data_IF_090252101646
#
_entry.id   IF_090252101646
#
_cell.length_a   1.000
_cell.length_b   1.000
_cell.length_c   1.000
_cell.angle_alpha   90.00
_cell.angle_beta   90.00
_cell.angle_gamma   90.00
#
_symmetry.space_group_name_H-M   'P 1'
#
loop_
_entity.id
_entity.type
_entity.pdbx_description
1 polymer ?
#
# COMPACT_ATOMS: atom_id res chain seq x y z
N UNK A 1 14.27 -22.44 -25.41
CA UNK A 1 13.33 -23.29 -24.92
C UNK A 1 12.00 -22.17 -24.94
N UNK A 2 10.90 -21.75 -25.69
CA UNK A 2 10.16 -20.63 -24.89
C UNK A 2 9.40 -21.17 -23.73
N UNK A 3 9.35 -20.67 -22.79
CA UNK A 3 8.74 -21.28 -21.41
C UNK A 3 7.30 -21.49 -21.76
N UNK A 4 6.08 -22.54 -21.40
CA UNK A 4 5.13 -22.13 -21.43
C UNK A 4 4.58 -21.43 -20.49
N UNK A 5 3.78 -20.22 -20.93
CA UNK A 5 3.25 -19.04 -20.25
C UNK A 5 2.19 -19.50 -19.56
N UNK A 6 2.01 -19.64 -18.00
CA UNK A 6 1.10 -19.91 -17.28
C UNK A 6 -0.40 -19.16 -17.92
N UNK A 7 -1.33 -20.21 -17.50
CA UNK A 7 -2.70 -19.58 -17.84
C UNK A 7 -2.82 -18.65 -17.14
N UNK A 8 -3.38 -17.31 -16.93
CA UNK A 8 -4.01 -16.54 -15.42
C UNK A 8 -4.85 -17.58 -14.96
N UNK A 9 -4.75 -17.22 -13.90
CA UNK A 9 -5.97 -17.95 -12.57
C UNK A 9 -6.89 -17.27 -12.78
N UNK A 10 -6.85 -15.24 -12.84
CA UNK A 10 -8.13 -14.26 -12.32
C UNK A 10 -8.47 -14.26 -14.14
N UNK A 11 -9.76 -14.24 -14.18
CA UNK A 11 -11.15 -13.47 -15.08
C UNK A 11 -10.45 -12.53 -15.85
N UNK A 12 -10.23 -11.15 -15.02
CA UNK A 12 -9.58 -10.33 -15.03
C UNK A 12 -8.44 -10.15 -16.06
N UNK A 13 -7.25 -10.84 -15.04
CA UNK A 13 -6.20 -10.73 -16.33
C UNK A 13 -6.53 -11.30 -17.31
N UNK A 14 -7.07 -12.63 -17.50
CA UNK A 14 -7.38 -13.46 -18.98
C UNK A 14 -8.39 -12.39 -19.92
N UNK A 15 -9.40 -11.32 -19.42
CA UNK A 15 -10.00 -10.24 -20.16
C UNK A 15 -8.79 -9.43 -20.25
N UNK A 16 -7.99 -8.79 -19.38
CA UNK A 16 -6.66 -7.79 -19.74
C UNK A 16 -5.57 -8.53 -21.00
N UNK A 17 -5.33 -9.74 -20.97
CA UNK A 17 -4.57 -10.16 -22.15
C UNK A 17 -5.20 -10.31 -23.59
N UNK A 18 -6.53 -9.69 -23.69
CA UNK A 18 -7.37 -10.56 -25.09
C UNK A 18 -6.61 -8.56 -25.91
N UNK A 19 -6.47 -7.63 -25.17
CA UNK A 19 -5.94 -6.60 -25.51
C UNK A 19 -4.67 -5.88 -24.97
N UNK A 20 -4.15 -6.18 -23.98
CA UNK A 20 -3.15 -5.65 -23.32
C UNK A 20 -1.73 -7.37 -24.16
N UNK A 21 -0.44 -6.77 -23.83
CA UNK A 21 0.40 -7.41 -24.00
C UNK A 21 1.04 -7.76 -22.81
N UNK A 22 1.98 -9.20 -22.81
CA UNK A 22 2.94 -9.08 -21.88
C UNK A 22 4.18 -8.74 -22.28
N UNK A 23 5.26 -9.36 -21.03
CA UNK A 23 6.75 -8.54 -22.05
C UNK A 23 7.38 -9.69 -21.82
N UNK A 24 8.60 -9.93 -22.87
CA UNK A 24 9.02 -11.04 -22.75
C UNK A 24 9.31 -11.34 -21.07
N UNK A 25 9.68 -12.93 -20.93
CA UNK A 25 10.20 -13.12 -19.72
C UNK A 25 11.46 -13.65 -19.72
N UNK A 26 12.30 -13.68 -18.83
CA UNK A 26 13.82 -13.75 -18.42
C UNK A 26 13.34 -15.08 -17.75
N UNK A 27 13.39 -16.44 -18.75
CA UNK A 27 13.51 -17.57 -17.46
C UNK A 27 14.87 -18.15 -17.47
N UNK A 28 15.55 -18.80 -16.57
CA UNK A 28 14.75 -19.15 -15.27
C UNK A 28 14.39 -18.57 -14.01
N UNK A 29 14.97 -17.16 -14.10
CA UNK A 29 14.69 -16.07 -13.49
C UNK A 29 13.53 -14.91 -12.81
N UNK A 30 12.84 -14.68 -14.02
CA UNK A 30 12.20 -14.45 -13.49
C UNK A 30 11.08 -15.15 -13.63
N UNK A 31 10.10 -15.02 -12.17
CA UNK A 31 9.16 -15.76 -11.85
C UNK A 31 7.50 -14.93 -11.79
N UNK A 32 7.71 -13.08 -11.53
CA UNK A 32 6.37 -12.77 -12.28
C UNK A 32 5.80 -12.19 -13.64
N UNK A 33 4.65 -12.64 -14.06
CA UNK A 33 4.13 -11.93 -14.78
C UNK A 33 4.13 -10.66 -14.87
N UNK A 34 4.13 -9.83 -16.44
CA UNK A 34 3.87 -8.61 -16.98
C UNK A 34 2.56 -8.54 -17.07
N UNK A 35 1.78 -7.55 -17.03
CA UNK A 35 0.45 -6.90 -17.84
C UNK A 35 0.84 -5.48 -18.66
N UNK A 36 1.32 -5.56 -19.65
CA UNK A 36 1.34 -4.33 -20.11
C UNK A 36 0.33 -3.38 -21.08
N UNK A 37 -0.38 -2.00 -20.56
CA UNK A 37 -1.41 -1.12 -20.59
C UNK A 37 -0.70 0.05 -21.53
N UNK A 38 -1.59 0.75 -22.05
CA UNK A 38 -1.51 1.62 -23.04
C UNK A 38 -0.85 3.13 -22.11
N UNK A 39 -1.65 3.35 -21.09
CA UNK A 39 -1.58 4.22 -20.47
C UNK A 39 -2.04 4.45 -18.87
N UNK A 40 -1.98 5.49 -18.15
CA UNK A 40 -2.04 5.46 -16.62
C UNK A 40 -3.93 5.18 -16.30
N UNK A 41 -4.76 5.39 -17.13
CA UNK A 41 -5.75 5.37 -17.09
C UNK A 41 -6.18 4.21 -17.16
N UNK A 42 -5.78 3.30 -18.02
CA UNK A 42 -5.94 2.15 -18.34
C UNK A 42 -5.51 1.40 -16.82
N UNK A 43 -4.41 1.26 -16.44
CA UNK A 43 -3.72 0.83 -15.42
C UNK A 43 -4.50 1.03 -13.76
N UNK A 44 -4.99 1.92 -13.50
CA UNK A 44 -5.78 2.25 -12.96
C UNK A 44 -7.10 1.49 -13.17
N UNK A 45 -7.91 1.45 -13.89
CA UNK A 45 -8.78 0.40 -14.04
C UNK A 45 -8.59 -1.12 -13.87
N UNK A 46 -7.57 -1.64 -14.10
CA UNK A 46 -7.39 -2.94 -14.62
C UNK A 46 -6.82 -3.23 -13.09
N UNK A 47 -5.86 -2.44 -12.34
CA UNK A 47 -5.44 -2.72 -10.98
C UNK A 47 -6.75 -2.37 -10.29
N UNK A 48 -7.54 -1.84 -10.42
CA UNK A 48 -9.02 -1.72 -10.02
C UNK A 48 -10.05 -3.00 -9.83
N UNK A 49 -10.10 -3.63 -11.35
CA UNK A 49 -10.61 -4.51 -11.41
C UNK A 49 -10.12 -5.69 -10.67
N UNK A 50 -8.61 -6.05 -10.49
CA UNK A 50 -8.28 -7.12 -10.31
C UNK A 50 -7.88 -6.91 -8.31
N UNK A 51 -7.92 -5.93 -7.81
CA UNK A 51 -8.41 -5.21 -6.07
C UNK A 51 -10.12 -6.29 -6.26
N UNK A 52 -10.76 -5.86 -6.35
CA UNK A 52 -12.52 -6.18 -6.48
C UNK A 52 -12.16 -7.53 -6.85
N UNK A 53 -11.77 -8.23 -7.64
CA UNK A 53 -11.82 -9.47 -7.81
C UNK A 53 -11.55 -10.44 -6.66
N UNK A 54 -10.09 -9.86 -6.11
CA UNK A 54 -9.75 -10.85 -5.05
C UNK A 54 -10.08 -10.16 -4.26
N UNK A 55 -10.80 -8.81 -3.50
CA UNK A 55 -11.92 -9.19 -2.37
C UNK A 55 -12.48 -9.75 -2.23
N UNK A 56 -14.00 -10.11 -3.47
CA UNK A 56 -14.47 -11.46 -3.64
C UNK A 56 -14.22 -12.36 -3.00
N UNK A 57 -13.05 -12.77 -3.01
CA UNK A 57 -12.70 -13.76 -2.74
C UNK A 57 -11.98 -13.83 -1.11
N UNK A 58 -11.56 -12.84 -0.61
CA UNK A 58 -11.00 -12.19 0.38
C UNK A 58 -11.52 -11.57 1.06
N UNK A 59 -13.01 -11.58 1.47
CA UNK A 59 -13.59 -10.11 2.25
C UNK A 59 -13.16 -9.78 3.49
N UNK A 60 -12.31 -10.49 4.31
CA UNK A 60 -11.68 -10.14 5.75
C UNK A 60 -9.96 -9.66 5.14
N UNK A 61 -9.89 -10.00 4.15
CA UNK A 61 -8.40 -10.11 3.69
C UNK A 61 -7.59 -9.09 4.01
N UNK A 62 -6.04 -9.09 4.68
CA UNK A 62 -5.10 -8.08 4.81
C UNK A 62 -4.68 -7.40 2.93
N UNK A 63 -4.95 -6.25 3.22
CA UNK A 63 -4.55 -5.86 2.09
C UNK A 63 -3.62 -4.32 2.56
N UNK A 64 -2.73 -4.33 1.54
CA UNK A 64 -1.93 -2.69 1.63
C UNK A 64 -1.51 -2.20 -0.10
N UNK A 65 -2.07 -0.64 0.19
CA UNK A 65 -2.87 0.34 -0.96
C UNK A 65 -1.35 1.58 -0.88
N UNK A 66 -0.96 1.74 -2.73
CA UNK A 66 0.20 2.98 -2.60
C UNK A 66 -0.51 4.08 -1.78
N UNK A 67 0.76 4.86 -1.66
CA UNK A 67 0.25 6.57 -0.86
C UNK A 67 0.33 7.41 -2.47
N UNK A 68 0.51 8.54 -2.32
CA UNK A 68 0.68 9.83 -3.40
C UNK A 68 0.14 10.00 -4.26
N UNK A 69 0.28 10.35 -6.03
CA UNK A 69 -0.14 10.83 -6.87
C UNK A 69 -0.77 9.96 -8.05
N UNK A 70 0.02 8.96 -7.53
CA UNK A 70 0.39 7.51 -8.79
C UNK A 70 -0.59 7.14 -8.46
N UNK A 71 -1.31 6.36 -7.58
CA UNK A 71 -2.89 5.55 -7.57
C UNK A 71 -4.38 6.50 -7.44
N UNK A 72 -3.93 7.75 -8.08
CA UNK A 72 -5.74 8.35 -8.19
C UNK A 72 -6.37 7.73 -9.06
N UNK A 73 -5.92 7.14 -10.39
CA UNK A 73 -6.72 6.66 -10.99
C UNK A 73 -7.20 5.34 -10.72
N UNK A 74 -6.17 4.60 -9.58
CA UNK A 74 -7.10 3.23 -9.18
C UNK A 74 -7.92 3.58 -8.22
N UNK A 75 -7.46 4.68 -7.58
CA UNK A 75 -8.75 4.94 -6.30
C UNK A 75 -10.09 5.31 -7.38
N UNK A 76 -10.23 6.43 -7.97
CA UNK A 76 -10.86 6.53 -8.69
C UNK A 76 -12.16 5.49 -9.33
N UNK A 77 -11.31 4.73 -10.10
CA UNK A 77 -11.79 3.95 -10.38
C UNK A 77 -12.51 2.64 -9.44
N UNK A 78 -11.86 2.25 -8.51
CA UNK A 78 -12.73 1.86 -7.19
C UNK A 78 -14.40 2.68 -6.94
N UNK A 79 -13.45 3.61 -6.80
CA UNK A 79 -15.04 4.37 -5.89
C UNK A 79 -16.08 4.59 -7.19
N UNK A 80 -15.58 4.61 -8.46
CA UNK A 80 -16.51 4.63 -9.71
C UNK A 80 -17.01 3.39 -9.99
N UNK A 81 -16.48 2.00 -10.10
CA UNK A 81 -17.37 1.14 -10.28
C UNK A 81 -17.91 0.83 -9.11
N UNK A 82 -17.66 0.49 -7.99
CA UNK A 82 -18.70 0.58 -6.52
C UNK A 82 -19.67 1.67 -6.86
N UNK A 83 -19.77 2.76 -6.86
CA UNK A 83 -20.66 4.03 -6.87
C UNK A 83 -21.39 3.21 -7.72
N UNK A 84 -21.26 2.83 -9.00
CA UNK A 84 -21.81 2.44 -10.02
C UNK A 84 -22.26 1.44 -10.62
N UNK A 85 -22.39 0.37 -9.33
CA UNK A 85 -22.17 -0.87 -9.87
C UNK A 85 -23.49 -1.58 -10.04
N UNK A 86 -24.90 -0.82 -9.83
CA UNK A 86 -25.86 -1.32 -10.39
C UNK A 86 -26.30 -0.67 -11.84
N UNK A 87 -25.65 0.03 -12.31
CA UNK A 87 -25.91 0.79 -13.29
C UNK A 87 -25.72 -0.29 -14.67
N UNK A 88 -26.22 0.05 -15.58
CA UNK A 88 -26.81 -1.52 -17.07
C UNK A 88 -25.00 -0.76 -17.46
N UNK A 89 -24.53 0.74 -17.77
CA UNK A 89 -23.35 0.54 -18.20
C UNK A 89 -22.33 -0.06 -17.48
N UNK A 90 -22.13 0.36 -16.22
CA UNK A 90 -21.27 -0.34 -15.44
C UNK A 90 -20.96 -1.76 -15.02
N UNK A 91 -22.34 -2.38 -15.43
CA UNK A 91 -22.35 -3.91 -15.08
C UNK A 91 -21.64 -4.29 -16.85
N UNK A 92 -21.91 -3.86 -17.85
CA UNK A 92 -21.60 -4.15 -19.22
C UNK A 92 -19.61 -3.92 -18.93
N UNK A 93 -19.37 -3.06 -18.00
CA UNK A 93 -17.75 -2.83 -18.24
C UNK A 93 -17.65 -3.52 -16.90
N UNK A 94 -17.82 -4.22 -16.31
CA UNK A 94 -17.20 -5.07 -15.17
C UNK A 94 -17.30 -6.50 -15.40
N UNK A 95 -18.32 -6.57 -16.52
CA UNK A 95 -18.27 -8.19 -17.35
C UNK A 95 -17.46 -8.11 -18.06
N UNK A 96 -17.14 -7.32 -19.21
CA UNK A 96 -15.69 -6.87 -20.09
C UNK A 96 -14.52 -7.20 -19.50
N UNK A 97 -14.29 -6.52 -18.36
CA UNK A 97 -13.11 -6.75 -17.42
C UNK A 97 -12.88 -8.02 -16.48
N UNK A 98 -14.08 -8.58 -16.91
CA UNK A 98 -13.70 -10.24 -16.29
C UNK A 98 -14.29 -10.36 -14.93
N UNK A 99 -15.05 -9.44 -14.72
CA UNK A 99 -15.91 -9.43 -12.97
C UNK A 99 -17.33 -10.05 -13.50
N UNK A 100 -17.78 -10.89 -12.46
CA UNK A 100 -19.10 -10.49 -12.21
C UNK A 100 -20.06 -9.64 -11.81
N UNK A 101 -21.00 -9.31 -12.41
CA UNK A 101 -21.66 -8.10 -11.66
C UNK A 101 -22.72 -8.31 -10.83
N UNK A 102 -23.65 -9.65 -10.16
CA UNK A 102 -24.15 -9.99 -9.44
C UNK A 102 -23.62 -10.10 -8.33
N UNK A 103 -22.35 -9.90 -7.98
CA UNK A 103 -21.62 -9.73 -6.33
C UNK A 103 -20.98 -8.80 -6.45
N UNK A 104 -21.28 -7.82 -5.91
CA UNK A 104 -20.87 -6.25 -5.57
C UNK A 104 -19.70 -7.03 -4.32
N UNK A 105 -18.66 -6.64 -4.20
CA UNK A 105 -17.37 -6.81 -3.10
C UNK A 105 -17.54 -5.60 -1.90
N UNK A 106 -18.06 -6.08 -0.85
CA UNK A 106 -17.76 -5.64 0.65
C UNK A 106 -16.27 -5.38 0.55
N UNK A 107 -16.07 -3.92 1.16
CA UNK A 107 -14.72 -3.69 1.63
C UNK A 107 -14.38 -2.96 3.22
N UNK A 108 -15.64 -3.37 4.15
CA UNK A 108 -15.44 -2.86 5.52
C UNK A 108 -15.07 -4.05 5.95
N UNK A 109 -14.81 -5.37 5.36
CA UNK A 109 -14.28 -6.47 6.03
C UNK A 109 -13.08 -6.42 6.08
N UNK A 110 -12.21 -5.71 5.24
CA UNK A 110 -10.81 -5.97 5.17
C UNK A 110 -9.99 -5.43 6.28
N UNK A 111 -8.90 -5.87 6.39
CA UNK A 111 -7.48 -4.64 7.27
C UNK A 111 -6.48 -4.20 6.91
N UNK A 112 -6.61 -2.92 6.58
CA UNK A 112 -5.66 -2.28 5.97
C UNK A 112 -4.14 -2.09 6.75
N UNK A 113 -3.21 -2.16 6.35
CA UNK A 113 -1.58 -2.76 6.39
C UNK A 113 -1.12 -1.17 6.08
N UNK A 114 -0.56 -0.01 6.80
CA UNK A 114 0.10 1.12 5.99
C UNK A 114 1.87 0.55 6.01
N UNK A 115 2.56 0.84 4.94
CA UNK A 115 3.73 -0.16 4.74
C UNK A 115 4.83 1.26 5.36
N UNK A 116 4.71 2.23 4.41
CA UNK A 116 5.62 3.19 5.35
C UNK A 116 5.29 4.47 5.52
N UNK A 117 5.87 5.26 6.24
CA UNK A 117 5.76 6.50 6.53
C UNK A 117 7.56 7.23 6.55
N UNK A 118 7.03 9.24 6.59
CA UNK A 118 8.24 9.73 6.82
C UNK A 118 8.51 10.11 8.61
N UNK A 119 9.34 9.38 9.17
CA UNK A 119 9.77 9.45 10.56
C UNK A 119 10.51 10.94 10.33
N UNK A 120 10.67 11.61 11.40
CA UNK A 120 9.64 12.06 12.17
C UNK A 120 7.94 13.17 11.97
N UNK A 121 7.30 13.02 10.86
CA UNK A 121 6.15 13.67 10.15
C UNK A 121 5.00 13.81 11.46
N UNK A 122 4.70 14.58 11.69
CA UNK A 122 3.23 15.02 12.47
C UNK A 122 2.18 14.14 11.31
N UNK A 123 1.50 13.28 11.99
CA UNK A 123 0.21 12.94 11.11
C UNK A 123 -0.50 13.77 10.50
N UNK A 124 -0.91 14.74 11.52
CA UNK A 124 -1.85 15.99 10.89
C UNK A 124 -1.67 16.72 9.55
N UNK A 125 -0.05 16.37 9.19
CA UNK A 125 0.57 17.05 8.45
C UNK A 125 0.03 16.78 6.71
N UNK A 126 -0.35 17.24 5.82
CA UNK A 126 -0.86 16.38 4.52
C UNK A 126 -0.16 16.09 3.88
N UNK A 127 1.48 16.06 4.17
CA UNK A 127 2.48 15.02 3.66
C UNK A 127 2.64 13.60 4.27
N UNK A 128 1.98 13.39 5.25
CA UNK A 128 1.63 12.26 6.38
C UNK A 128 1.09 11.40 5.06
N UNK A 129 2.28 10.17 5.19
CA UNK A 129 1.11 8.98 4.18
C UNK A 129 -0.16 8.26 5.85
N UNK A 130 -0.38 8.46 6.69
CA UNK A 130 -0.75 8.39 7.47
C UNK A 130 -2.68 9.35 7.32
N UNK A 131 -2.14 10.59 7.32
CA UNK A 131 -3.44 11.56 7.21
C UNK A 131 -4.09 11.20 5.10
N UNK A 132 -3.03 10.83 4.38
CA UNK A 132 -3.59 10.02 2.76
C UNK A 132 -4.31 8.91 3.23
N UNK A 133 -3.96 7.39 3.89
CA UNK A 133 -4.08 6.20 4.11
C UNK A 133 -6.09 6.54 4.66
N UNK A 134 -6.11 7.86 5.79
CA UNK A 134 -6.93 8.09 6.41
C UNK A 134 -8.67 8.63 5.08
N UNK A 135 -7.97 9.29 4.97
CA UNK A 135 -8.63 10.47 3.63
C UNK A 135 -8.93 9.32 2.69
N UNK A 136 -8.21 8.83 1.99
CA UNK A 136 -8.39 8.47 0.45
C UNK A 136 -9.05 6.77 0.85
N UNK A 137 -8.46 5.95 1.58
CA UNK A 137 -8.85 4.61 1.79
C UNK A 137 -9.86 4.16 2.76
N UNK A 138 -9.66 4.63 4.37
CA UNK A 138 -10.51 4.56 5.06
C UNK A 138 -12.25 5.09 5.02
N UNK A 139 -12.15 6.59 4.72
CA UNK A 139 -13.53 7.85 4.53
C UNK A 139 -13.88 7.60 2.85
N UNK A 140 -12.62 6.95 2.05
CA UNK A 140 -12.83 7.27 0.66
C UNK A 140 -13.04 5.85 0.00
N UNK A 141 -12.70 4.66 0.72
CA UNK A 141 -13.22 2.97 0.70
C UNK A 141 -14.67 3.13 1.37
N UNK A 142 -14.51 3.44 2.92
CA UNK A 142 -15.13 3.07 3.82
C UNK A 142 -15.01 1.73 4.54
N UNK A 143 -13.56 1.83 5.21
CA UNK A 143 -12.61 0.89 5.69
C UNK A 143 -12.80 0.81 7.04
N UNK A 144 -12.73 0.17 8.10
CA UNK A 144 -13.01 0.20 9.38
C UNK A 144 -11.54 0.83 9.81
N UNK A 145 -11.54 2.09 10.83
CA UNK A 145 -10.07 2.13 11.25
C UNK A 145 -10.02 1.25 12.17
N UNK A 146 -10.94 0.98 13.35
CA UNK A 146 -10.60 -0.20 13.65
C UNK A 146 -9.68 -1.86 13.47
N UNK A 147 -9.82 -1.69 11.97
CA UNK A 147 -9.25 -2.89 11.79
C UNK A 147 -8.20 -2.55 10.65
N UNK A 148 -7.17 -0.98 10.91
CA UNK A 148 -6.66 -0.81 10.43
C UNK A 148 -5.01 -0.40 11.16
N UNK A 149 -4.13 -0.78 10.81
CA UNK A 149 -2.80 -1.17 11.10
C UNK A 149 -2.01 0.08 10.40
N UNK A 150 -1.95 1.48 11.18
CA UNK A 150 -1.41 2.62 10.55
C UNK A 150 0.04 3.12 11.25
N UNK A 151 1.04 3.92 10.72
CA UNK A 151 2.29 4.61 11.10
C UNK A 151 2.01 5.37 12.15
N UNK A 152 1.46 5.83 12.78
CA UNK A 152 1.20 6.93 13.81
C UNK A 152 2.86 7.37 13.95
N UNK A 153 3.70 8.22 14.19
CA UNK A 153 4.34 9.36 14.67
C UNK A 153 4.61 9.88 15.91
N UNK A 154 3.49 10.08 16.49
CA UNK A 154 3.36 10.40 17.51
C UNK A 154 2.95 8.96 18.87
N UNK A 155 2.75 8.17 18.28
CA UNK A 155 2.38 7.10 19.13
C UNK A 155 3.84 5.89 19.18
N UNK A 156 5.06 6.21 18.45
CA UNK A 156 6.02 5.37 18.24
C UNK A 156 6.94 6.23 19.78
N UNK A 157 6.10 7.27 20.70
CA UNK A 157 6.63 7.65 21.70
C UNK A 157 8.27 8.18 21.59
N UNK A 158 8.57 9.44 22.29
CA UNK A 158 9.07 10.04 22.78
C UNK A 158 9.94 9.95 24.21
N UNK A 159 11.32 10.10 24.44
CA UNK A 159 11.75 10.07 25.78
C UNK A 159 10.88 10.96 26.17
N UNK A 160 10.65 11.03 27.71
CA UNK A 160 9.41 11.49 28.54
C UNK A 160 8.02 12.45 27.97
N UNK A 161 7.73 11.99 27.21
CA UNK A 161 6.67 12.41 26.61
C UNK A 161 6.72 14.06 25.75
N UNK A 162 7.96 14.09 25.59
CA UNK A 162 8.39 15.16 24.38
C UNK A 162 7.00 15.39 23.17
N UNK A 163 6.80 16.32 22.65
CA UNK A 163 6.14 16.31 21.46
C UNK A 163 7.38 15.95 20.10
N UNK A 164 6.83 15.58 18.74
CA UNK A 164 8.03 15.41 17.78
C UNK A 164 8.53 17.02 17.08
N UNK A 165 7.82 17.91 17.29
CA UNK A 165 8.17 18.75 16.58
C UNK A 165 9.40 19.64 18.12
N UNK A 166 9.17 19.73 19.07
CA UNK A 166 10.18 20.06 19.91
C UNK A 166 11.09 19.45 20.38
N UNK A 167 11.03 17.64 20.19
CA UNK A 167 12.23 16.93 20.24
C UNK A 167 13.10 17.34 19.21
N UNK A 168 12.41 17.48 18.10
CA UNK A 168 13.30 16.75 16.53
C UNK A 168 13.52 18.76 15.62
N UNK A 169 13.61 19.57 16.45
CA UNK A 169 12.89 21.10 15.97
C UNK A 169 14.19 21.08 15.29
N UNK A 170 15.14 20.74 15.12
CA UNK A 170 16.24 20.66 13.88
C UNK A 170 15.87 20.09 12.47
N UNK A 171 14.82 19.45 11.95
CA UNK A 171 14.41 18.67 11.15
C UNK A 171 15.15 17.32 10.70
N UNK A 172 16.14 17.18 11.63
CA UNK A 172 16.98 16.19 11.03
C UNK A 172 17.42 15.02 12.05
N UNK A 173 17.12 13.69 11.80
CA UNK A 173 17.65 12.38 12.25
C UNK A 173 18.79 11.62 12.00
N UNK A 174 19.99 12.27 12.87
CA UNK A 174 20.94 11.83 12.80
C UNK A 174 21.16 10.20 13.07
N UNK A 175 20.99 9.48 11.97
CA UNK A 175 21.52 7.45 11.93
C UNK A 175 22.19 7.55 12.22
N UNK A 176 23.28 8.18 12.54
CA UNK A 176 25.00 7.32 12.63
C UNK A 176 25.20 6.92 14.23
N UNK A 177 23.95 8.15 14.57
CA UNK A 177 23.45 7.15 16.22
C UNK A 177 23.38 5.89 16.68
N UNK A 178 22.80 5.30 15.84
CA UNK A 178 22.62 3.76 15.67
C UNK A 178 23.95 3.25 15.23
N UNK A 179 25.33 3.65 15.22
CA UNK A 179 26.36 2.98 15.24
C UNK A 179 27.60 3.38 16.13
N UNK A 180 27.50 4.85 16.08
CA UNK A 180 28.33 5.32 17.30
C UNK A 180 27.92 5.71 18.76
N UNK A 181 28.82 6.01 19.85
CA UNK A 181 28.28 6.59 20.94
C UNK A 181 27.65 7.88 20.68
N UNK A 182 27.26 7.91 22.01
CA UNK A 182 26.30 9.65 22.06
C UNK A 182 27.50 10.73 22.55
N UNK A 183 27.50 11.63 22.23
CA UNK A 183 28.81 12.14 22.89
C UNK A 183 28.43 13.33 23.91
N UNK A 184 26.64 13.61 23.71
CA UNK A 184 26.39 14.47 24.64
C UNK A 184 25.10 14.42 25.10
N UNK A 185 24.55 14.49 26.30
CA UNK A 185 23.19 14.20 26.63
C UNK A 185 21.82 14.28 25.76
N UNK A 186 22.02 15.10 24.85
CA UNK A 186 21.07 15.53 23.69
C UNK A 186 21.46 14.35 22.74
N UNK A 187 22.74 13.57 22.35
CA UNK A 187 23.01 12.88 21.89
C UNK A 187 22.17 11.30 22.23
N UNK A 188 22.22 11.38 23.73
CA UNK A 188 21.82 10.05 24.45
C UNK A 188 20.48 9.75 23.91
N UNK A 189 19.69 11.05 24.55
CA UNK A 189 18.73 11.13 23.92
C UNK A 189 17.74 10.85 22.67
N UNK A 190 18.29 11.59 21.89
CA UNK A 190 18.18 11.02 20.21
C UNK A 190 18.36 9.71 20.03
N UNK A 191 20.09 8.79 20.58
CA UNK A 191 20.06 7.75 20.36
C UNK A 191 19.02 6.40 20.89
N UNK A 192 18.36 7.07 22.24
CA UNK A 192 17.40 6.14 22.83
C UNK A 192 15.75 6.46 22.35
N UNK A 193 15.41 7.65 21.54
CA UNK A 193 14.54 7.82 20.78
C UNK A 193 14.73 6.92 19.65
N UNK A 194 15.89 6.91 18.95
CA UNK A 194 16.01 5.31 17.39
C UNK A 194 16.30 4.71 18.00
N UNK A 195 16.39 4.33 18.93
CA UNK A 195 16.29 2.67 19.55
C UNK A 195 14.46 2.49 19.83
N UNK A 196 13.95 3.31 20.32
CA UNK A 196 12.25 3.05 20.41
C UNK A 196 11.67 2.90 18.64
N UNK A 197 12.29 3.85 17.81
CA UNK A 197 11.62 3.52 16.72
C UNK A 197 12.32 2.25 15.63
N UNK A 198 13.14 1.55 16.23
CA UNK A 198 13.95 0.44 15.94
C UNK A 198 12.87 -1.01 16.25
N UNK A 199 12.42 -0.50 17.93
CA UNK A 199 11.50 -1.50 18.42
C UNK A 199 10.57 -1.35 17.88
N UNK A 200 9.45 -0.29 17.69
CA UNK A 200 8.26 -0.58 17.23
C UNK A 200 8.13 -0.71 15.70
N UNK A 201 9.28 -0.65 14.79
CA UNK A 201 9.35 -1.35 13.49
C UNK A 201 9.29 -2.75 14.14
N UNK A 202 9.95 -3.43 14.50
CA UNK A 202 9.93 -4.84 14.42
C UNK A 202 8.36 -5.26 15.31
N UNK A 203 7.77 -4.88 16.51
CA UNK A 203 6.27 -4.67 17.13
C UNK A 203 5.40 -4.51 15.86
N UNK A 204 6.01 -3.63 15.00
CA UNK A 204 5.03 -3.46 13.76
C UNK A 204 4.92 -5.00 12.85
N UNK A 205 5.93 -5.14 12.38
CA UNK A 205 5.83 -6.39 11.66
C UNK A 205 5.33 -7.72 12.29
N UNK A 206 5.79 -7.60 13.50
CA UNK A 206 5.22 -8.89 14.31
C UNK A 206 4.04 -8.48 13.90
N UNK A 207 3.25 -7.55 14.20
CA UNK A 207 1.63 -7.24 14.08
C UNK A 207 0.99 -7.51 12.59
N UNK A 208 2.11 -7.03 11.71
CA UNK A 208 1.28 -7.86 10.63
C UNK A 208 1.30 -9.12 10.48
N UNK A 209 2.55 -10.06 11.19
CA UNK A 209 2.78 -11.01 11.15
C UNK A 209 1.59 -11.86 11.80
N UNK A 210 0.64 -11.32 13.26
CA UNK A 210 -0.11 -12.09 13.81
C UNK A 210 -1.72 -12.06 13.00
N UNK A 211 -1.67 -10.70 11.62
CA UNK A 211 -2.68 -11.04 10.87
C UNK A 211 -2.37 -12.30 9.45
N UNK A 212 -1.52 -12.54 9.83
CA UNK A 212 -0.99 -13.55 8.71
C UNK A 212 -0.62 -13.29 7.72
N UNK A 213 0.30 -11.80 7.63
CA UNK A 213 0.68 -11.32 6.38
C UNK A 213 -0.24 -10.58 5.65
N UNK A 214 -0.05 -9.83 4.43
CA UNK A 214 -0.46 -8.89 3.72
C UNK A 214 -0.73 -9.91 2.52
N UNK A 215 -2.01 -10.52 2.08
CA UNK A 215 -2.46 -11.21 0.94
C UNK A 215 -3.00 -10.08 -0.34
N UNK A 216 -2.85 -8.92 -0.12
CA UNK A 216 -2.78 -8.06 -1.50
C UNK A 216 -2.13 -6.63 -1.90
N UNK A 217 -1.38 -6.93 -2.11
CA UNK A 217 -0.43 -6.00 -2.07
C UNK A 217 -0.52 -5.08 -3.28
N UNK A 218 -0.36 -3.64 -3.10
CA UNK A 218 -0.35 -3.08 -4.69
C UNK A 218 0.41 -1.46 -4.05
N UNK A 219 1.75 -1.64 -4.57
CA UNK A 219 2.57 -0.60 -5.14
C UNK A 219 3.19 -0.02 -5.82
N UNK A 220 3.76 1.27 -6.09
CA UNK A 220 4.80 1.32 -6.88
C UNK A 220 5.76 1.11 -6.79
N UNK A 221 7.16 1.34 -7.97
CA UNK A 221 8.12 0.96 -7.98
C UNK A 221 8.85 2.20 -8.80
N UNK A 222 9.72 2.60 -7.89
CA UNK A 222 10.50 3.88 -8.21
C UNK A 222 11.43 3.78 -9.75
N UNK A 223 11.95 5.25 -10.26
CA UNK A 223 12.72 5.10 -11.40
C UNK A 223 14.13 4.26 -11.48
N UNK A 224 14.54 4.50 -10.09
CA UNK A 224 16.02 3.63 -9.22
C UNK A 224 15.56 2.39 -8.91
N UNK A 225 14.30 1.57 -8.92
CA UNK A 225 13.93 0.43 -8.07
C UNK A 225 13.00 0.52 -6.95
N UNK A 226 13.45 1.83 -6.41
CA UNK A 226 12.63 1.48 -4.93
C UNK A 226 11.17 0.63 -5.02
N UNK A 227 10.95 0.09 -3.80
CA UNK A 227 9.43 0.29 -3.04
C UNK A 227 9.74 0.60 -1.66
N UNK A 228 8.32 1.42 -1.17
CA UNK A 228 8.46 2.20 -0.02
C UNK A 228 9.59 3.02 0.10
N UNK A 229 10.33 3.35 1.23
CA UNK A 229 11.63 3.68 1.45
C UNK A 229 13.11 2.32 1.81
N UNK A 230 13.07 1.35 0.43
CA UNK A 230 14.11 0.64 0.50
C UNK A 230 15.35 1.03 -0.16
N UNK A 231 15.37 2.34 -0.30
CA UNK A 231 17.09 2.94 -0.61
C UNK A 231 17.63 2.89 0.02
N UNK A 232 18.86 3.14 -0.49
CA UNK A 232 20.09 3.32 0.44
C UNK A 232 20.67 5.15 0.29
#
# INVERSE_FOLDING_TARGET
MAGKTKKPTSGVETAALKTASRLPRYTPEEKIDSIVVNNFPALGTLTAARFLEWVRQNPEGVISLPTGRTPEHFIREVQRLLGGWREPAVQAELESLGLDPDRKPELKGLQFVQIDEFYPVNPRHNNSFYDYVRKYYIEGFGLSMDRALLINCEEIGLPGGESLESFWAGGTVDLGLRYRPARTLREQKEQDAIRHVDQWCEDYEQRIRDRGGIGFFLGGIGPDGHIGFNVR
#
